data_IF_300247618920
#
_entry.id   IF_300247618920
#
_cell.length_a   1.000
_cell.length_b   1.000
_cell.length_c   1.000
_cell.angle_alpha   90.00
_cell.angle_beta   90.00
_cell.angle_gamma   90.00
#
_symmetry.space_group_name_H-M   'P 1'
#
loop_
_entity.id
_entity.type
_entity.pdbx_description
1 polymer ?
#
# COMPACT_ATOMS: atom_id res chain seq x y z
N UNK A 1 -9.10 -4.10 -15.55
CA UNK A 1 -8.77 -4.39 -13.79
C UNK A 1 -10.02 -3.67 -12.89
N UNK A 2 -9.69 -2.46 -12.91
CA UNK A 2 -10.81 -1.82 -12.44
C UNK A 2 -12.26 -1.87 -12.82
N UNK A 3 -13.14 -1.75 -12.41
CA UNK A 3 -14.85 -0.85 -12.48
C UNK A 3 -14.71 -0.28 -13.60
N UNK A 4 -15.52 0.16 -14.75
CA UNK A 4 -15.36 1.14 -14.97
C UNK A 4 -16.23 2.75 -13.83
N UNK A 5 -16.94 2.21 -13.45
CA UNK A 5 -17.32 3.12 -12.25
C UNK A 5 -16.64 4.14 -11.86
N UNK A 6 -15.37 3.65 -11.72
CA UNK A 6 -13.99 4.32 -10.52
C UNK A 6 -13.77 5.80 -11.43
N UNK A 7 -14.31 5.97 -12.92
CA UNK A 7 -14.20 6.88 -13.54
C UNK A 7 -15.20 8.10 -13.14
N UNK A 8 -16.04 7.66 -12.77
CA UNK A 8 -17.35 8.78 -12.51
C UNK A 8 -18.06 8.62 -11.15
N UNK A 9 -17.58 8.05 -10.34
CA UNK A 9 -18.32 7.80 -8.95
C UNK A 9 -17.41 9.24 -7.96
N UNK A 10 -17.95 9.85 -7.31
CA UNK A 10 -17.53 10.80 -6.53
C UNK A 10 -16.32 11.22 -5.06
N UNK A 11 -16.45 9.47 -4.92
CA UNK A 11 -15.60 8.86 -3.81
C UNK A 11 -15.44 7.19 -4.25
N UNK A 12 -14.74 6.97 -5.01
CA UNK A 12 -13.94 5.91 -6.08
C UNK A 12 -13.37 4.60 -5.14
N UNK A 13 -13.61 3.50 -4.64
CA UNK A 13 -12.61 2.34 -4.14
C UNK A 13 -12.90 1.50 -4.95
N UNK A 14 -11.54 0.98 -4.92
CA UNK A 14 -11.06 -0.40 -5.40
C UNK A 14 -11.97 -1.77 -4.84
N UNK A 15 -11.20 -1.26 -3.64
CA UNK A 15 -11.48 -2.61 -2.41
C UNK A 15 -9.90 -3.76 -2.21
N UNK A 16 -9.27 -4.54 -1.45
CA UNK A 16 -8.39 -5.04 -1.78
C UNK A 16 -7.98 -6.35 -2.92
N UNK A 17 -9.49 -6.67 -2.58
CA UNK A 17 -9.70 -7.79 -3.54
C UNK A 17 -9.82 -7.78 -4.89
N UNK A 18 -9.87 -6.60 -5.54
CA UNK A 18 -9.84 -6.28 -6.38
C UNK A 18 -8.65 -5.86 -7.02
N UNK A 19 -7.58 -4.69 -6.24
CA UNK A 19 -6.54 -4.40 -6.30
C UNK A 19 -5.12 -5.65 -6.47
N UNK A 20 -5.46 -6.89 -5.90
CA UNK A 20 -4.71 -8.25 -5.77
C UNK A 20 -4.44 -8.31 -7.21
N UNK A 21 -5.50 -8.87 -7.80
CA UNK A 21 -5.57 -9.21 -9.50
C UNK A 21 -5.34 -7.88 -10.57
N UNK A 22 -5.43 -6.83 -10.20
CA UNK A 22 -5.10 -6.09 -11.11
C UNK A 22 -3.48 -5.72 -10.73
N UNK A 23 -2.88 -5.78 -9.83
CA UNK A 23 -1.62 -5.55 -9.88
C UNK A 23 -0.52 -7.06 -10.42
N UNK A 24 -1.46 -7.98 -9.76
CA UNK A 24 -0.65 -8.87 -11.15
C UNK A 24 -0.80 -8.95 -12.48
N UNK A 25 -2.22 -8.66 -13.01
CA UNK A 25 -1.66 -8.20 -14.56
C UNK A 25 -1.36 -6.95 -15.12
N UNK A 26 -0.89 -5.83 -14.23
CA UNK A 26 0.00 -4.55 -14.80
C UNK A 26 1.32 -5.38 -14.83
N UNK A 27 1.89 -5.72 -14.01
CA UNK A 27 3.21 -6.58 -13.57
C UNK A 27 3.15 -7.53 -14.97
N UNK A 28 2.51 -8.30 -15.27
CA UNK A 28 2.42 -9.21 -16.15
C UNK A 28 2.52 -8.35 -17.89
N UNK A 29 1.90 -7.49 -17.65
CA UNK A 29 2.15 -6.35 -19.07
C UNK A 29 2.93 -5.66 -18.79
N UNK A 30 3.59 -4.99 -18.10
CA UNK A 30 4.87 -4.72 -18.10
C UNK A 30 6.01 -6.25 -18.16
N UNK A 31 5.71 -6.45 -17.75
CA UNK A 31 6.86 -8.03 -18.51
C UNK A 31 6.86 -7.89 -19.95
N UNK A 32 6.01 -8.17 -20.35
CA UNK A 32 5.51 -8.78 -21.72
C UNK A 32 5.90 -7.32 -22.58
N UNK A 33 6.18 -5.86 -21.86
CA UNK A 33 6.87 -4.61 -22.47
C UNK A 33 8.60 -4.67 -22.73
N UNK A 34 9.23 -5.83 -21.76
CA UNK A 34 10.40 -6.66 -21.75
C UNK A 34 10.76 -5.81 -20.51
N UNK A 35 9.82 -5.03 -19.37
CA UNK A 35 10.29 -4.79 -17.68
C UNK A 35 10.76 -5.43 -17.63
N UNK A 36 12.16 -5.66 -16.53
CA UNK A 36 12.71 -6.60 -15.92
C UNK A 36 12.32 -6.58 -14.14
N UNK A 37 11.86 -7.47 -13.87
CA UNK A 37 11.02 -7.20 -12.13
C UNK A 37 11.63 -8.35 -11.04
N UNK A 38 12.49 -7.80 -10.43
CA UNK A 38 13.40 -8.70 -9.81
C UNK A 38 12.41 -8.26 -8.07
N UNK A 39 11.89 -9.32 -7.39
CA UNK A 39 11.56 -9.36 -5.92
C UNK A 39 12.37 -10.11 -5.14
N UNK A 40 12.61 -10.19 -3.81
CA UNK A 40 13.10 -10.33 -3.22
C UNK A 40 14.90 -9.62 -3.02
N UNK A 41 14.85 -8.70 -3.88
CA UNK A 41 16.01 -7.87 -4.15
C UNK A 41 15.58 -6.69 -3.50
N UNK A 42 16.97 -5.87 -2.68
CA UNK A 42 16.91 -5.10 -1.74
C UNK A 42 17.98 -4.25 -2.27
N UNK A 43 17.60 -2.50 -2.39
CA UNK A 43 19.21 -1.95 -2.66
C UNK A 43 19.05 -1.28 -1.26
N UNK A 44 20.98 -1.77 -1.11
CA UNK A 44 21.33 -1.51 -0.06
C UNK A 44 22.26 -0.33 -0.20
N UNK A 45 22.80 0.24 -1.23
CA UNK A 45 23.36 1.54 -1.87
C UNK A 45 23.12 1.88 -3.24
N UNK A 46 23.60 3.27 -3.67
CA UNK A 46 24.09 3.69 -4.64
C UNK A 46 25.38 3.63 -4.92
N UNK A 47 25.42 2.69 -6.51
CA UNK A 47 26.90 3.05 -6.76
C UNK A 47 27.54 4.73 -7.69
N UNK A 48 28.19 5.07 -7.27
CA UNK A 48 28.30 6.98 -7.62
C UNK A 48 29.69 6.61 -8.24
N UNK A 49 30.18 7.30 -9.16
CA UNK A 49 31.90 7.89 -9.99
C UNK A 49 31.50 9.21 -10.28
N UNK A 50 32.66 9.78 -10.01
CA UNK A 50 32.75 11.14 -10.73
C UNK A 50 31.18 12.30 -10.28
N UNK A 51 31.09 11.91 -9.28
CA UNK A 51 29.97 12.60 -9.07
C UNK A 51 28.35 11.72 -9.82
N UNK A 52 28.55 10.62 -10.39
CA UNK A 52 27.43 10.13 -11.57
C UNK A 52 26.84 8.68 -10.80
N UNK A 53 25.75 8.57 -10.79
CA UNK A 53 24.92 7.62 -10.49
C UNK A 53 25.10 6.85 -11.56
N UNK A 54 25.70 5.46 -11.25
CA UNK A 54 25.88 4.73 -12.53
C UNK A 54 25.27 3.25 -12.10
N UNK A 55 24.36 3.20 -11.11
CA UNK A 55 23.96 2.11 -10.69
C UNK A 55 23.53 1.76 -9.15
N UNK A 56 23.16 0.63 -8.99
CA UNK A 56 22.72 0.42 -7.55
C UNK A 56 23.33 -0.96 -6.48
N UNK A 57 23.77 -1.00 -5.73
CA UNK A 57 24.30 -1.91 -4.91
C UNK A 57 23.21 -2.78 -4.55
N UNK A 58 22.86 -3.75 -4.65
CA UNK A 58 21.83 -5.10 -3.93
C UNK A 58 21.98 -5.94 -3.24
N UNK A 59 21.16 -6.47 -2.17
CA UNK A 59 21.23 -8.10 -1.82
C UNK A 59 19.40 -8.75 -2.10
N UNK A 60 20.06 -10.16 -2.41
CA UNK A 60 18.96 -10.93 -2.61
C UNK A 60 18.35 -11.20 -1.21
N UNK A 61 17.47 -11.20 -1.22
CA UNK A 61 16.56 -11.91 0.16
C UNK A 61 16.20 -13.52 0.41
N UNK A 62 16.87 -13.96 -0.63
CA UNK A 62 16.16 -15.45 -0.99
C UNK A 62 16.65 -16.12 -0.38
N UNK A 63 18.13 -16.11 0.38
CA UNK A 63 18.52 -17.03 1.59
C UNK A 63 18.74 -16.23 2.68
N UNK A 64 18.25 -16.79 4.01
CA UNK A 64 18.79 -16.18 5.23
C UNK A 64 19.83 -16.22 5.50
N UNK A 65 20.51 -17.53 4.97
CA UNK A 65 22.34 -17.69 5.19
C UNK A 65 23.36 -17.07 4.18
N UNK A 66 22.95 -16.60 3.11
CA UNK A 66 23.31 -15.91 1.98
C UNK A 66 23.15 -14.65 1.32
N UNK A 67 23.82 -13.57 2.33
CA UNK A 67 23.55 -12.03 1.77
C UNK A 67 24.88 -11.78 0.57
N UNK A 68 24.48 -12.24 -0.92
CA UNK A 68 25.12 -12.06 -1.96
C UNK A 68 24.84 -9.82 -2.22
N UNK A 69 25.51 -9.50 -1.84
CA UNK A 69 25.70 -8.41 -2.80
C UNK A 69 26.26 -8.45 -3.88
N UNK A 70 25.65 -7.74 -4.63
CA UNK A 70 25.88 -7.40 -5.97
C UNK A 70 25.29 -6.25 -6.34
N UNK A 71 26.58 -5.97 -7.66
CA UNK A 71 26.49 -4.37 -8.23
C UNK A 71 25.70 -4.57 -9.67
N UNK A 72 24.85 -3.87 -9.79
CA UNK A 72 23.49 -3.41 -10.71
C UNK A 72 24.07 -2.10 -11.65
N UNK A 73 24.21 -2.22 -12.83
CA UNK A 73 24.65 -1.03 -13.72
C UNK A 73 23.77 -0.59 -14.36
N UNK A 74 23.38 0.63 -14.40
CA UNK A 74 22.03 1.53 -15.34
C UNK A 74 22.42 2.56 -15.56
N UNK A 75 21.90 3.02 -16.55
CA UNK A 75 22.52 4.56 -16.84
C UNK A 75 21.57 5.88 -16.69
N UNK A 76 20.37 4.96 -15.70
CA UNK A 76 19.78 6.08 -14.76
C UNK A 76 19.15 5.43 -13.68
N UNK A 77 18.79 5.98 -12.26
CA UNK A 77 18.38 5.54 -11.37
C UNK A 77 16.88 6.45 -10.45
N UNK A 78 15.83 5.75 -10.29
CA UNK A 78 14.59 6.42 -10.23
C UNK A 78 13.93 6.09 -8.75
N UNK A 79 14.37 6.64 -7.65
CA UNK A 79 13.40 6.15 -6.25
C UNK A 79 12.46 6.53 -6.21
N UNK A 80 11.42 5.46 -6.54
CA UNK A 80 10.07 5.11 -6.07
C UNK A 80 9.58 4.32 -5.18
N UNK A 81 10.52 4.79 -3.74
CA UNK A 81 10.88 3.62 -2.07
C UNK A 81 9.47 3.76 -1.31
N UNK A 82 8.76 4.71 -1.65
CA UNK A 82 7.65 5.27 -0.69
C UNK A 82 8.24 5.24 0.89
N UNK A 83 7.47 6.00 1.39
CA UNK A 83 8.01 7.32 2.68
C UNK A 83 8.77 6.48 3.85
N UNK A 84 8.34 4.79 3.79
CA UNK A 84 9.17 4.10 4.95
C UNK A 84 10.47 3.63 4.70
N UNK A 85 10.61 3.77 3.86
CA UNK A 85 12.28 3.34 3.07
C UNK A 85 13.19 4.12 4.06
N UNK A 86 13.05 3.91 5.20
CA UNK A 86 14.46 4.84 5.90
C UNK A 86 15.85 4.47 6.03
N UNK A 87 15.88 3.33 5.77
CA UNK A 87 17.03 3.16 5.44
C UNK A 87 17.42 3.23 3.76
N UNK A 88 17.06 4.06 3.12
CA UNK A 88 17.02 4.82 1.86
C UNK A 88 17.66 5.95 2.10
N UNK A 89 16.83 6.38 2.77
CA UNK A 89 17.07 7.73 3.20
C UNK A 89 18.34 8.10 3.76
N UNK A 90 18.75 7.30 5.11
CA UNK A 90 19.87 6.95 5.26
C UNK A 90 21.05 6.96 4.97
N UNK A 91 20.60 6.08 3.84
CA UNK A 91 21.98 6.07 2.81
C UNK A 91 22.02 7.23 1.49
N UNK A 92 20.86 7.61 1.30
CA UNK A 92 21.04 9.42 0.56
C UNK A 92 21.51 10.42 1.42
N UNK A 93 21.68 10.41 2.70
CA UNK A 93 22.41 11.31 3.45
C UNK A 93 23.83 10.98 3.54
N UNK A 94 24.36 9.86 3.56
CA UNK A 94 25.64 9.37 3.44
C UNK A 94 26.20 9.40 2.45
N UNK A 95 25.72 10.20 1.40
CA UNK A 95 26.18 10.19 -0.21
C UNK A 95 25.97 11.61 -0.03
N UNK A 96 25.67 12.28 0.93
CA UNK A 96 25.35 13.72 0.87
C UNK A 96 24.45 14.53 0.16
N UNK A 97 23.38 13.70 -0.39
CA UNK A 97 22.62 14.35 -0.67
C UNK A 97 21.64 15.23 0.63
N UNK A 98 20.87 16.48 -0.49
CA UNK A 98 20.02 17.29 0.55
C UNK A 98 18.68 16.38 0.76
N UNK A 99 18.25 16.41 1.66
CA UNK A 99 16.76 15.96 2.72
C UNK A 99 16.17 17.11 3.26
N UNK A 100 14.92 17.11 2.45
CA UNK A 100 14.26 18.65 3.03
C UNK A 100 13.06 17.58 4.03
N UNK A 101 12.48 18.27 4.87
CA UNK A 101 11.98 17.26 6.13
C UNK A 101 10.53 18.26 5.25
N UNK A 102 9.33 17.39 5.07
CA UNK A 102 8.11 17.30 4.77
C UNK A 102 7.26 17.10 5.71
N UNK A 103 6.22 18.38 6.48
CA UNK A 103 5.26 17.72 7.33
C UNK A 103 4.59 17.24 6.97
N UNK A 104 3.98 16.33 8.13
CA UNK A 104 2.96 15.25 8.05
C UNK A 104 2.05 15.14 8.92
N UNK A 105 0.85 14.35 8.86
CA UNK A 105 -0.23 14.59 10.04
C UNK A 105 -0.06 13.53 10.51
N UNK A 106 -0.13 13.18 11.91
CA UNK A 106 -0.43 11.54 12.70
C UNK A 106 -1.41 11.76 12.91
N UNK A 107 -2.35 10.92 12.75
CA UNK A 107 -4.22 10.79 13.60
C UNK A 107 -3.96 9.63 14.45
N UNK A 108 -4.54 9.52 15.55
CA UNK A 108 -4.74 8.30 15.89
C UNK A 108 -6.03 7.32 15.56
N UNK A 109 -5.76 5.98 15.44
CA UNK A 109 -7.13 5.47 14.54
C UNK A 109 -7.89 4.82 15.68
N UNK A 110 -9.08 5.51 15.82
CA UNK A 110 -10.13 5.47 17.01
C UNK A 110 -10.88 4.11 16.17
N UNK A 111 -11.09 3.16 16.87
CA UNK A 111 -12.01 2.38 16.55
C UNK A 111 -13.27 2.67 17.86
N UNK A 112 -14.57 3.01 16.88
CA UNK A 112 -15.66 2.56 17.09
C UNK A 112 -16.14 1.24 17.31
N UNK A 113 -17.22 0.68 18.10
CA UNK A 113 -17.68 -0.59 18.20
C UNK A 113 -18.82 -0.79 17.31
N UNK A 114 -19.49 0.32 16.99
CA UNK A 114 -20.61 0.04 16.34
C UNK A 114 -20.98 0.65 14.71
N UNK A 115 -20.80 0.10 13.58
CA UNK A 115 -21.10 0.70 12.57
C UNK A 115 -22.46 1.66 12.52
N UNK A 116 -23.60 0.97 13.43
CA UNK A 116 -24.75 1.90 13.45
C UNK A 116 -24.62 3.12 13.91
N UNK A 117 -23.82 3.64 14.62
CA UNK A 117 -23.62 5.21 14.86
C UNK A 117 -23.13 5.95 13.91
N UNK A 118 -22.05 5.31 12.93
CA UNK A 118 -21.74 6.20 11.51
C UNK A 118 -22.75 6.07 10.72
N UNK A 119 -23.58 5.09 10.79
CA UNK A 119 -24.72 5.21 9.64
C UNK A 119 -25.47 6.05 9.98
N UNK A 120 -25.74 6.39 11.40
CA UNK A 120 -27.19 7.08 12.11
C UNK A 120 -26.59 8.25 11.53
N UNK A 121 -25.49 9.07 12.58
CA UNK A 121 -25.17 10.09 11.91
C UNK A 121 -24.84 10.52 10.82
N UNK A 122 -24.97 9.75 9.49
CA UNK A 122 -24.46 10.10 8.15
C UNK A 122 -25.78 10.12 7.55
N UNK A 123 -26.70 9.68 7.73
CA UNK A 123 -28.21 9.67 6.72
C UNK A 123 -29.34 9.37 7.98
N UNK A 124 -29.32 9.40 8.63
CA UNK A 124 -30.39 9.71 9.50
C UNK A 124 -31.38 8.19 9.82
N UNK A 125 -32.14 8.25 10.83
CA UNK A 125 -33.25 7.23 11.63
C UNK A 125 -34.04 7.06 10.49
N UNK A 126 -34.65 7.34 9.24
CA UNK A 126 -35.19 6.82 8.19
C UNK A 126 -34.52 5.63 7.47
N UNK A 127 -32.97 5.22 7.20
CA UNK A 127 -32.49 4.22 6.50
C UNK A 127 -32.16 3.12 7.04
N UNK A 128 -33.07 2.90 8.39
CA UNK A 128 -33.02 1.52 8.93
C UNK A 128 -34.02 0.82 8.36
N UNK A 129 -35.09 0.93 7.61
CA UNK A 129 -36.09 0.42 7.26
C UNK A 129 -35.23 -0.70 5.73
N UNK A 130 -34.74 -0.58 4.96
CA UNK A 130 -34.40 -1.60 4.02
C UNK A 130 -33.61 -2.05 4.38
N UNK A 131 -32.21 -1.74 5.49
CA UNK A 131 -31.39 -3.01 5.59
C UNK A 131 -31.76 -4.27 7.12
N UNK A 132 -32.82 -3.89 7.57
CA UNK A 132 -33.01 -4.57 8.82
C UNK A 132 -33.59 -5.88 7.92
N UNK A 133 -34.28 -5.79 6.78
CA UNK A 133 -35.09 -7.57 6.29
C UNK A 133 -34.02 -8.35 6.48
N UNK A 134 -32.44 -7.94 5.80
CA UNK A 134 -31.68 -9.10 5.02
C UNK A 134 -30.44 -8.95 6.90
N UNK A 135 -30.25 -7.97 7.65
CA UNK A 135 -29.43 -8.55 8.30
C UNK A 135 -29.88 -8.94 9.63
N UNK A 136 -31.14 -9.84 10.13
CA UNK A 136 -31.98 -10.27 10.81
C UNK A 136 -31.34 -11.46 10.53
N UNK A 137 -31.39 -11.73 9.80
CA UNK A 137 -31.68 -13.40 9.33
C UNK A 137 -29.47 -13.67 9.61
N UNK A 138 -28.95 -12.67 9.42
CA UNK A 138 -27.21 -13.14 9.44
C UNK A 138 -26.94 -12.95 11.16
N UNK A 139 -27.66 -12.03 12.11
CA UNK A 139 -27.29 -11.98 13.25
C UNK A 139 -27.95 -12.89 14.28
N UNK A 140 -28.76 -13.98 13.56
CA UNK A 140 -29.63 -15.25 14.51
C UNK A 140 -28.73 -16.18 14.90
N UNK A 141 -27.14 -16.45 14.47
CA UNK A 141 -26.00 -16.85 14.33
C UNK A 141 -25.13 -17.44 15.43
N UNK A 142 -25.21 -16.17 15.98
CA UNK A 142 -24.05 -15.87 17.43
C UNK A 142 -24.53 -14.81 18.65
N UNK A 143 -25.06 -15.48 19.21
CA UNK A 143 -24.47 -14.45 20.67
C UNK A 143 -25.73 -13.35 21.23
N UNK A 144 -26.01 -13.94 22.03
CA UNK A 144 -26.67 -12.88 23.70
C UNK A 144 -27.47 -11.36 23.20
N UNK A 145 -28.31 -11.59 24.38
CA UNK A 145 -29.79 -10.44 24.17
C UNK A 145 -28.83 -9.66 25.63
N UNK A 146 -29.25 -8.42 25.39
CA UNK A 146 -29.39 -7.68 26.91
C UNK A 146 -30.80 -6.76 26.42
N UNK A 147 -31.78 -6.78 26.82
CA UNK A 147 -33.07 -5.60 26.86
C UNK A 147 -32.76 -5.05 28.09
N UNK A 148 -32.49 -3.84 27.63
CA UNK A 148 -32.41 -2.27 29.06
C UNK A 148 -34.25 -1.89 28.88
N UNK A 149 -34.95 -2.37 29.87
CA UNK A 149 -36.18 -1.37 30.65
C UNK A 149 -36.50 -0.17 30.10
#
# INVERSE_FOLDING_TARGET
GATKQILIDGKPHLGTDRLVPLLRNFRQHLQDLGVTIKFGTRVDDLHIEDGRVLGVMVSESADEYRLRSQKLEYDAVILAVGHSARDIYQMLLTHNVELVPKDFAMIPMVRYEVVTVVIELRYGGSWWGKYLQNTLALQRSSQYVIKRE
#
